data_IF_213599658079
#
_entry.id   IF_213599658079
#
_cell.length_a   1.000
_cell.length_b   1.000
_cell.length_c   1.000
_cell.angle_alpha   90.00
_cell.angle_beta   90.00
_cell.angle_gamma   90.00
#
_symmetry.space_group_name_H-M   'P 1'
#
loop_
_entity.id
_entity.type
_entity.pdbx_description
1 polymer ?
#
# COMPACT_ATOMS: atom_id res chain seq x y z
N UNK A 1 12.30 -27.82 -5.44
CA UNK A 1 10.93 -27.77 -4.77
C UNK A 1 11.33 -28.01 -3.24
N UNK A 2 11.70 -29.23 -2.59
CA UNK A 2 11.96 -29.24 -1.64
C UNK A 2 12.83 -28.14 -0.41
N UNK A 3 13.49 -27.45 -1.13
CA UNK A 3 14.09 -26.48 -0.01
C UNK A 3 13.65 -25.68 0.34
N UNK A 4 12.82 -24.75 -0.90
CA UNK A 4 11.77 -23.30 -1.07
C UNK A 4 10.76 -24.32 -0.29
N UNK A 5 9.93 -25.11 0.21
CA UNK A 5 8.82 -25.55 1.02
C UNK A 5 9.73 -24.97 2.36
N UNK A 6 11.08 -25.92 2.53
CA UNK A 6 11.24 -26.00 3.98
C UNK A 6 11.35 -24.44 4.44
N UNK A 7 12.23 -23.51 3.08
CA UNK A 7 12.33 -21.89 3.37
C UNK A 7 11.12 -21.00 4.05
N UNK A 8 10.18 -21.96 3.16
CA UNK A 8 8.95 -21.06 3.65
C UNK A 8 8.37 -21.78 5.18
N UNK A 9 8.62 -22.23 5.24
CA UNK A 9 8.44 -23.21 6.75
C UNK A 9 8.71 -22.92 7.65
N UNK A 10 10.20 -22.45 7.68
CA UNK A 10 10.86 -21.89 8.30
C UNK A 10 10.78 -20.66 8.72
N UNK A 11 10.62 -19.80 7.46
CA UNK A 11 10.36 -18.19 7.77
C UNK A 11 8.84 -18.15 8.60
N UNK A 12 7.94 -19.12 8.13
CA UNK A 12 6.04 -18.90 8.34
C UNK A 12 6.52 -19.24 10.36
N UNK A 13 7.66 -19.98 10.54
CA UNK A 13 7.54 -20.05 12.19
C UNK A 13 8.66 -19.28 12.84
N UNK A 14 8.92 -18.61 12.35
CA UNK A 14 10.04 -17.36 12.71
C UNK A 14 9.26 -16.14 12.88
N UNK A 15 8.76 -15.92 11.58
CA UNK A 15 7.25 -14.71 11.83
C UNK A 15 6.20 -14.89 13.07
N UNK A 16 6.16 -16.06 13.79
CA UNK A 16 5.28 -16.10 14.51
C UNK A 16 5.98 -16.20 16.21
N UNK A 17 7.23 -16.38 16.13
CA UNK A 17 7.90 -16.37 17.49
C UNK A 17 8.53 -15.17 17.38
N UNK A 18 8.99 -13.99 16.43
CA UNK A 18 9.55 -12.81 16.45
C UNK A 18 9.02 -11.82 15.60
N UNK A 19 7.75 -11.76 16.03
CA UNK A 19 6.86 -10.78 15.52
C UNK A 19 7.53 -9.48 15.54
N UNK A 20 8.38 -9.36 16.84
CA UNK A 20 9.05 -7.84 16.76
C UNK A 20 9.82 -7.11 15.86
N UNK A 21 10.23 -8.63 15.02
CA UNK A 21 11.54 -8.82 14.17
C UNK A 21 11.16 -7.87 12.78
N UNK A 22 9.86 -8.09 12.73
CA UNK A 22 9.05 -7.90 11.27
C UNK A 22 9.68 -7.03 10.17
N UNK A 23 9.26 -5.51 11.03
CA UNK A 23 9.63 -4.32 10.42
C UNK A 23 11.26 -4.43 10.04
N UNK A 24 11.82 -4.70 10.57
CA UNK A 24 13.71 -4.93 10.17
C UNK A 24 13.65 -6.05 9.00
N UNK A 25 13.39 -7.14 9.42
CA UNK A 25 12.99 -8.15 8.27
C UNK A 25 12.90 -7.78 7.24
N UNK A 26 11.85 -6.88 7.16
CA UNK A 26 11.14 -6.45 5.66
C UNK A 26 11.93 -5.43 5.56
N UNK A 27 12.82 -4.31 6.04
CA UNK A 27 13.43 -3.52 5.33
C UNK A 27 14.63 -4.21 4.92
N UNK A 28 15.24 -5.43 5.64
CA UNK A 28 16.64 -5.50 5.22
C UNK A 28 16.39 -6.22 4.11
N UNK A 29 15.37 -7.41 3.99
CA UNK A 29 15.02 -7.91 2.22
C UNK A 29 14.65 -7.38 1.41
N UNK A 30 14.06 -5.80 1.58
CA UNK A 30 13.86 -4.74 0.40
C UNK A 30 14.84 -4.18 0.13
N UNK A 31 16.01 -4.39 0.71
CA UNK A 31 17.59 -3.53 0.41
C UNK A 31 17.97 -4.21 -0.40
N UNK A 32 18.51 -5.42 -0.57
CA UNK A 32 18.80 -6.16 -1.48
C UNK A 32 18.18 -6.90 -2.66
N UNK A 33 16.04 -6.71 -2.46
CA UNK A 33 15.19 -7.07 -3.39
C UNK A 33 15.67 -6.48 -5.05
N UNK A 34 16.11 -4.87 -4.50
CA UNK A 34 16.26 -4.49 -6.03
C UNK A 34 17.11 -5.01 -7.03
N UNK A 35 18.38 -5.64 -5.96
CA UNK A 35 19.42 -5.72 -7.12
C UNK A 35 19.67 -7.10 -7.38
N UNK A 36 18.50 -8.10 -7.10
CA UNK A 36 17.78 -9.69 -7.42
C UNK A 36 17.21 -9.65 -8.69
N UNK A 37 17.80 -11.02 -9.58
CA UNK A 37 17.16 -11.08 -10.30
C UNK A 37 15.56 -11.63 -10.12
N UNK A 38 14.36 -11.68 -11.36
CA UNK A 38 13.41 -11.70 -10.80
C UNK A 38 12.91 -13.05 -10.60
N UNK A 39 13.29 -14.20 -10.89
CA UNK A 39 13.30 -15.46 -10.09
C UNK A 39 13.80 -15.17 -8.92
N UNK A 40 14.56 -14.71 -8.24
CA UNK A 40 15.13 -14.75 -6.83
C UNK A 40 14.25 -13.74 -5.89
N UNK A 41 13.77 -12.27 -7.07
CA UNK A 41 12.86 -11.78 -5.98
C UNK A 41 11.46 -12.27 -5.34
N UNK A 42 10.89 -13.29 -6.40
CA UNK A 42 9.55 -14.21 -6.23
C UNK A 42 9.97 -15.27 -4.84
N UNK A 43 11.43 -15.79 -4.69
CA UNK A 43 11.67 -16.55 -3.56
C UNK A 43 11.50 -15.87 -2.10
N UNK A 44 12.25 -14.28 -2.20
CA UNK A 44 12.24 -13.08 -0.95
C UNK A 44 10.64 -12.72 -1.11
N UNK A 45 9.84 -12.79 -1.91
CA UNK A 45 8.84 -12.50 -1.51
C UNK A 45 7.83 -13.68 -0.84
N UNK A 46 7.76 -14.63 -1.18
CA UNK A 46 7.40 -15.94 -0.45
C UNK A 46 8.33 -16.40 0.64
N UNK A 47 9.17 -15.80 1.14
CA UNK A 47 9.97 -15.89 2.46
C UNK A 47 9.29 -14.49 3.08
N UNK A 48 8.82 -13.52 2.71
CA UNK A 48 8.69 -12.05 3.02
C UNK A 48 7.10 -12.57 3.65
N UNK A 49 6.09 -13.14 3.38
CA UNK A 49 4.66 -13.20 3.36
C UNK A 49 4.22 -13.45 4.84
N UNK A 50 4.78 -14.43 5.58
CA UNK A 50 4.90 -14.73 6.87
C UNK A 50 4.74 -13.61 7.67
N UNK A 51 5.92 -12.28 7.04
CA UNK A 51 6.17 -11.77 7.93
C UNK A 51 4.97 -10.19 7.96
N UNK A 52 5.09 -10.29 6.98
CA UNK A 52 4.15 -9.02 6.41
C UNK A 52 2.91 -9.49 7.26
N UNK A 53 2.33 -10.05 7.14
CA UNK A 53 0.84 -10.81 7.91
C UNK A 53 1.20 -10.30 9.10
N UNK A 54 2.20 -10.55 9.80
CA UNK A 54 2.29 -10.30 11.70
C UNK A 54 2.25 -8.90 11.74
N UNK A 55 2.44 -7.89 10.82
CA UNK A 55 2.84 -6.38 10.71
C UNK A 55 1.51 -5.63 11.19
N UNK A 56 1.45 -5.00 12.47
CA UNK A 56 0.04 -3.77 12.64
C UNK A 56 0.79 -2.55 12.30
N UNK A 57 0.40 -1.90 11.46
CA UNK A 57 0.92 -0.28 11.14
C UNK A 57 0.58 0.77 12.00
N UNK A 58 0.65 1.44 12.55
CA UNK A 58 0.62 2.48 13.96
C UNK A 58 0.88 4.16 12.94
N UNK A 59 0.28 5.05 13.38
CA UNK A 59 0.42 6.39 13.47
C UNK A 59 1.11 6.68 14.68
N UNK A 60 1.80 7.82 14.63
CA UNK A 60 1.93 8.95 15.31
C UNK A 60 1.41 9.90 16.18
N UNK A 61 0.90 10.58 16.70
CA UNK A 61 0.52 11.55 17.79
C UNK A 61 -0.09 12.72 16.67
N UNK A 62 0.69 12.54 15.27
CA UNK A 62 0.27 14.31 14.34
C UNK A 62 -0.60 13.55 13.20
N UNK A 63 -1.05 12.15 13.57
CA UNK A 63 -1.77 11.12 12.54
C UNK A 63 -1.56 10.88 11.14
N UNK A 64 0.55 11.05 11.59
CA UNK A 64 0.78 10.31 9.97
C UNK A 64 1.78 8.90 11.00
N UNK A 65 1.98 8.34 9.71
CA UNK A 65 2.57 6.97 9.94
C UNK A 65 3.97 7.36 10.89
N UNK A 66 3.87 6.19 12.09
CA UNK A 66 5.55 6.16 12.35
C UNK A 66 6.16 5.52 12.00
N UNK A 67 7.88 5.75 12.01
CA UNK A 67 8.94 5.59 11.19
C UNK A 67 9.11 4.27 10.38
N UNK A 68 8.69 3.12 11.53
CA UNK A 68 8.48 1.78 10.69
C UNK A 68 7.32 1.58 9.88
N UNK A 69 6.08 2.27 10.21
CA UNK A 69 4.73 2.15 9.24
C UNK A 69 5.64 3.19 8.00
N UNK A 70 5.74 3.92 7.77
CA UNK A 70 6.23 4.52 6.98
C UNK A 70 7.23 3.94 6.01
N UNK A 71 8.65 3.01 6.84
CA UNK A 71 9.56 2.87 5.68
C UNK A 71 8.86 1.37 5.20
N UNK A 72 8.12 0.57 5.75
CA UNK A 72 7.64 -0.44 5.03
C UNK A 72 6.80 -0.61 4.20
N UNK A 73 5.90 0.67 4.36
CA UNK A 73 4.51 1.13 2.96
C UNK A 73 5.84 1.94 1.98
N UNK A 74 6.95 2.46 1.98
CA UNK A 74 7.62 3.32 1.03
C UNK A 74 8.30 2.19 0.66
N UNK A 75 8.99 1.01 0.78
CA UNK A 75 9.35 0.07 0.28
C UNK A 75 8.55 -0.84 -0.38
N UNK A 76 7.44 -1.08 0.13
CA UNK A 76 6.60 -2.01 -0.31
C UNK A 76 5.92 -1.47 -1.95
N UNK A 77 5.66 0.24 -1.75
CA UNK A 77 5.19 0.55 -2.92
C UNK A 77 6.43 1.01 -3.72
N UNK A 78 7.97 1.05 -3.52
CA UNK A 78 9.05 1.43 -3.89
C UNK A 78 8.87 -0.70 -5.42
N UNK A 79 8.65 -1.26 -4.51
CA UNK A 79 8.70 -2.75 -5.18
C UNK A 79 7.14 -3.14 -6.05
N UNK A 80 6.18 -2.18 -5.63
CA UNK A 80 5.13 -2.09 -6.66
C UNK A 80 5.53 -1.16 -8.17
N UNK A 81 6.26 -0.40 -8.13
CA UNK A 81 6.49 1.22 -9.15
C UNK A 81 7.76 -0.24 -9.47
N UNK A 82 8.54 -0.72 -9.05
CA UNK A 82 9.75 -1.77 -10.26
C UNK A 82 9.32 -2.93 -10.46
N UNK A 83 8.61 -3.65 -10.18
CA UNK A 83 8.50 -4.82 -10.46
C UNK A 83 6.85 -5.57 -10.38
N UNK A 84 6.03 -5.03 -10.23
CA UNK A 84 4.21 -5.36 -10.55
C UNK A 84 4.21 -5.69 -12.13
N UNK A 85 5.06 -5.38 -12.97
CA UNK A 85 4.48 -5.78 -14.31
C UNK A 85 5.30 -6.91 -14.52
N UNK A 86 6.57 -7.61 -13.55
CA UNK A 86 6.79 -9.14 -13.75
C UNK A 86 6.50 -9.85 -12.65
N UNK A 87 6.06 -8.99 -11.81
CA UNK A 87 5.89 -10.16 -10.34
C UNK A 87 4.46 -9.38 -9.94
N UNK A 88 3.36 -8.94 -10.69
CA UNK A 88 1.91 -9.36 -10.18
C UNK A 88 1.54 -9.68 -9.12
N UNK A 89 1.46 -11.19 -8.97
CA UNK A 89 0.97 -12.30 -8.07
C UNK A 89 1.68 -12.04 -7.02
N UNK A 90 2.47 -11.76 -7.33
CA UNK A 90 3.88 -11.75 -5.60
C UNK A 90 3.23 -10.38 -5.33
N UNK A 91 3.59 -8.99 -5.70
CA UNK A 91 3.15 -7.60 -4.83
C UNK A 91 1.99 -7.69 -4.72
N UNK A 92 1.07 -8.14 -5.50
CA UNK A 92 -0.32 -8.12 -4.62
C UNK A 92 -0.48 -9.04 -3.65
N UNK A 93 0.43 -10.52 -3.56
CA UNK A 93 0.01 -11.16 -2.30
C UNK A 93 0.64 -10.26 -1.12
N UNK A 94 1.78 -9.45 -1.50
CA UNK A 94 2.60 -8.81 -0.50
C UNK A 94 1.12 -7.47 0.29
N UNK A 95 0.16 -7.12 -0.54
CA UNK A 95 -0.49 -6.27 -0.20
C UNK A 95 -1.64 -6.69 0.82
N UNK A 96 -1.88 -7.67 -0.04
CA UNK A 96 -3.18 -8.62 0.43
C UNK A 96 -2.61 -9.46 2.25
N UNK A 97 -1.55 -9.51 2.09
CA UNK A 97 -1.04 -9.96 3.27
C UNK A 97 -0.90 -8.88 4.50
N UNK A 98 -0.18 -7.94 4.10
CA UNK A 98 -0.30 -6.80 4.70
C UNK A 98 -2.10 -5.98 5.57
N UNK A 99 -2.89 -6.47 4.20
CA UNK A 99 -4.25 -6.14 4.35
C UNK A 99 -5.04 -7.07 5.42
N UNK A 100 -4.65 -8.25 4.99
CA UNK A 100 -6.12 -9.45 5.89
C UNK A 100 -5.49 -10.38 6.85
N UNK A 101 -4.01 -9.54 7.18
CA UNK A 101 -3.16 -9.46 8.66
C UNK A 101 -4.32 -9.31 10.18
N UNK A 102 -3.97 -9.77 11.43
CA UNK A 102 -5.19 -9.24 12.59
C UNK A 102 -5.46 -8.03 12.76
N UNK A 103 -5.06 -6.97 11.97
CA UNK A 103 -5.04 -5.96 12.21
C UNK A 103 -5.93 -5.29 11.38
N UNK A 104 -6.65 -4.57 11.52
CA UNK A 104 -8.11 -3.96 10.95
C UNK A 104 -7.76 -3.17 10.60
N UNK A 105 -6.66 -2.15 10.78
CA UNK A 105 -6.49 -0.98 10.79
C UNK A 105 -5.69 -0.29 9.77
N UNK A 106 -4.41 -1.92 9.21
CA UNK A 106 -4.23 -1.08 7.90
C UNK A 106 -4.29 -0.65 6.41
N UNK A 107 -5.43 -1.13 6.49
CA UNK A 107 -6.31 -0.92 5.13
C UNK A 107 -6.53 0.43 5.21
N UNK A 108 -6.90 1.17 6.25
CA UNK A 108 -7.08 2.45 6.22
C UNK A 108 -5.83 2.83 5.93
N UNK A 109 -4.59 2.91 7.31
CA UNK A 109 -3.53 3.60 6.80
C UNK A 109 -2.95 3.60 5.47
N UNK A 110 -3.12 2.15 4.84
CA UNK A 110 -2.36 1.95 3.62
C UNK A 110 -3.27 3.03 2.86
N UNK A 111 -4.56 3.14 2.55
CA UNK A 111 -5.33 3.94 2.10
C UNK A 111 -4.77 5.83 1.91
N UNK A 112 -4.43 6.21 3.48
CA UNK A 112 -4.44 7.39 3.44
C UNK A 112 -3.08 7.73 3.26
N UNK A 113 -1.83 6.73 2.73
CA UNK A 113 -0.22 6.81 2.44
C UNK A 113 -0.92 6.95 1.39
N UNK A 114 -1.45 6.10 0.88
CA UNK A 114 -0.93 6.21 -0.99
C UNK A 114 -1.53 7.23 -1.81
N UNK A 115 -3.41 7.97 -0.74
CA UNK A 115 -3.95 8.94 -1.29
C UNK A 115 -3.16 10.18 -1.12
N UNK A 116 -2.18 10.56 0.44
CA UNK A 116 -1.51 11.50 1.12
C UNK A 116 -0.32 11.76 -0.23
N UNK A 117 0.43 11.00 -0.90
CA UNK A 117 1.20 10.55 -2.04
C UNK A 117 0.68 11.18 -3.73
N UNK A 118 -0.56 10.93 -3.72
CA UNK A 118 -0.93 11.23 -5.18
C UNK A 118 -1.32 12.64 -4.88
N UNK A 119 -2.01 13.28 -3.64
CA UNK A 119 -2.14 14.48 -3.72
C UNK A 119 -1.02 15.55 -3.46
N UNK A 120 -0.25 15.15 -3.56
CA UNK A 120 1.34 15.50 -3.17
C UNK A 120 1.72 16.07 -4.83
N UNK A 121 2.26 15.10 -5.25
CA UNK A 121 2.78 14.59 -6.10
C UNK A 121 1.86 15.37 -7.23
N UNK A 122 0.95 15.09 -7.66
CA UNK A 122 -0.10 15.01 -8.68
C UNK A 122 0.33 15.22 -9.73
N UNK A 123 1.08 14.14 -10.28
CA UNK A 123 1.28 13.10 -11.18
C UNK A 123 0.68 11.78 -11.98
N UNK A 124 0.09 12.01 -12.37
CA UNK A 124 -1.02 10.70 -13.42
C UNK A 124 -0.20 9.56 -13.25
N UNK A 125 1.04 9.20 -13.31
CA UNK A 125 1.51 7.81 -13.23
C UNK A 125 1.08 7.27 -11.99
N UNK A 126 1.01 7.70 -11.14
CA UNK A 126 1.32 7.81 -9.92
C UNK A 126 -0.12 7.13 -9.10
N UNK A 127 -1.31 7.77 -10.00
CA UNK A 127 -2.36 7.37 -9.70
C UNK A 127 -3.01 6.17 -10.04
N UNK A 128 -1.88 5.73 -11.52
CA UNK A 128 -1.91 4.35 -11.89
C UNK A 128 -1.29 3.17 -11.02
N UNK A 129 -0.36 3.54 -10.32
CA UNK A 129 0.22 2.67 -9.31
C UNK A 129 -0.97 2.57 -7.72
N UNK A 130 -1.70 3.62 -7.43
CA UNK A 130 -2.29 3.64 -6.83
C UNK A 130 -4.03 2.83 -6.57
N UNK A 131 -4.19 3.02 -7.94
CA UNK A 131 -5.78 2.26 -8.70
C UNK A 131 -4.81 0.46 -8.33
N UNK A 132 -3.86 0.50 -8.81
CA UNK A 132 -3.11 -1.22 -8.88
C UNK A 132 -3.47 -1.38 -7.07
N UNK A 133 -2.74 -0.77 -6.65
CA UNK A 133 -2.81 -1.09 -5.10
C UNK A 133 -4.60 -1.33 -4.46
N UNK A 134 -5.01 -0.42 -4.43
CA UNK A 134 -6.58 -0.42 -4.81
C UNK A 134 -6.87 -2.08 -4.85
N UNK A 135 -6.98 -1.99 -6.56
CA UNK A 135 -7.63 -3.32 -7.29
C UNK A 135 -6.81 -4.35 -5.55
N UNK A 136 -5.84 -4.19 -5.98
CA UNK A 136 -5.11 -5.68 -5.11
C UNK A 136 -5.92 -5.75 -3.49
N UNK A 137 -5.95 -4.42 -2.74
CA UNK A 137 -6.45 -4.87 -1.80
C UNK A 137 -8.02 -5.05 -1.83
N UNK A 138 -8.76 -5.08 -2.58
CA UNK A 138 -10.06 -5.26 -2.92
C UNK A 138 -10.43 -6.30 -3.64
N UNK A 139 -9.42 -7.12 -4.31
CA UNK A 139 -9.36 -8.52 -4.98
C UNK A 139 -9.59 -9.62 -4.45
N UNK A 140 -9.79 -9.45 -2.84
CA UNK A 140 -10.03 -10.70 -1.90
C UNK A 140 -12.37 -10.26 -1.38
N UNK A 141 -13.19 -10.69 -1.67
CA UNK A 141 -14.03 -11.25 -1.08
C UNK A 141 -14.40 -11.16 0.27
N UNK A 142 -13.13 -10.13 0.71
CA UNK A 142 -13.22 -10.44 2.52
C UNK A 142 -13.25 -9.22 3.33
N UNK A 143 -13.28 -8.85 4.49
CA UNK A 143 -13.22 -7.55 4.82
C UNK A 143 -11.93 -6.26 4.59
N UNK A 144 -11.02 -6.95 4.06
CA UNK A 144 -10.05 -5.72 3.43
C UNK A 144 -11.19 -4.98 2.22
N UNK A 145 -11.68 -5.72 1.15
CA UNK A 145 -12.28 -4.71 0.09
C UNK A 145 -13.17 -4.08 0.31
N UNK A 146 -14.18 -4.48 1.36
CA UNK A 146 -15.47 -3.75 1.60
C UNK A 146 -14.91 -2.21 2.52
N UNK A 147 -13.80 -2.81 2.99
CA UNK A 147 -12.99 -1.52 3.67
C UNK A 147 -12.86 -0.48 2.87
N UNK A 148 -12.37 -1.10 1.55
CA UNK A 148 -11.43 -0.21 1.04
C UNK A 148 -12.89 0.69 -0.32
N UNK A 149 -13.67 -0.10 -0.11
CA UNK A 149 -15.28 0.73 -0.95
C UNK A 149 -15.98 1.35 0.35
N UNK A 150 -16.23 1.57 1.54
CA UNK A 150 -16.55 2.07 2.57
C UNK A 150 -15.84 3.35 2.93
N UNK A 151 -14.06 3.26 2.80
CA UNK A 151 -13.28 4.33 2.99
C UNK A 151 -13.43 5.67 1.91
N UNK A 152 -13.25 5.07 0.57
CA UNK A 152 -13.21 5.77 -0.16
C UNK A 152 -14.44 6.46 -0.38
N UNK A 153 -15.66 5.63 -0.19
CA UNK A 153 -17.49 6.47 -0.51
C UNK A 153 -17.17 7.31 0.76
N UNK A 154 -16.77 7.41 2.08
CA UNK A 154 -16.54 8.28 3.22
C UNK A 154 -15.72 9.71 2.38
N UNK A 155 -14.67 9.65 2.03
CA UNK A 155 -13.89 10.54 1.15
C UNK A 155 -14.83 11.57 -0.12
N UNK A 156 -15.79 10.98 -0.31
CA UNK A 156 -17.23 11.67 -1.57
C UNK A 156 -17.43 12.66 -1.33
N UNK A 157 -17.37 13.54 -0.93
CA UNK A 157 -18.76 14.85 -0.17
C UNK A 157 -17.75 15.96 -1.26
N UNK A 158 -18.96 16.85 -0.94
CA UNK A 158 -18.96 18.51 -1.49
C UNK A 158 -17.87 19.01 -1.46
N UNK A 159 -17.16 19.18 0.04
CA UNK A 159 -15.89 19.95 0.33
C UNK A 159 -15.04 19.23 0.10
N UNK A 160 -14.77 17.74 -0.06
CA UNK A 160 -13.58 16.90 0.05
C UNK A 160 -13.77 17.12 -1.82
N UNK A 161 -14.54 17.25 -2.40
CA UNK A 161 -14.49 17.42 -3.99
C UNK A 161 -13.92 19.21 -4.83
N UNK A 162 -13.53 19.94 -3.75
CA UNK A 162 -13.00 21.60 -3.62
C UNK A 162 -11.20 21.22 -3.57
N UNK A 163 -10.64 21.11 -3.95
CA UNK A 163 -9.16 20.98 -4.64
C UNK A 163 -8.39 21.57 -3.20
N UNK A 164 -8.12 21.61 -2.16
CA UNK A 164 -7.35 22.35 -1.11
C UNK A 164 -6.09 22.78 -1.46
N UNK A 165 -5.93 23.79 -1.03
CA UNK A 165 -4.61 24.49 -1.54
C UNK A 165 -3.50 23.77 -0.71
N UNK A 166 -1.97 23.98 -1.25
CA UNK A 166 -0.86 23.04 -0.78
C UNK A 166 -0.98 22.70 0.18
N UNK A 167 -1.35 21.44 0.83
CA UNK A 167 -0.80 20.54 2.06
C UNK A 167 1.12 20.88 1.78
N UNK A 168 1.44 21.57 2.67
CA UNK A 168 3.15 20.79 2.94
C UNK A 168 3.33 19.67 3.07
N UNK A 169 4.40 19.51 2.51
CA UNK A 169 5.19 18.04 1.62
C UNK A 169 5.78 17.87 3.09
N UNK A 170 4.57 16.32 3.73
CA UNK A 170 5.12 15.71 4.59
C UNK A 170 6.63 15.53 4.56
N UNK A 171 7.16 15.65 5.59
CA UNK A 171 8.93 15.45 5.37
C UNK A 171 8.49 13.69 6.10
N UNK A 172 9.37 12.50 5.54
CA UNK A 172 9.36 11.39 6.63
C UNK A 172 9.69 11.57 7.82
N UNK A 173 8.82 10.74 8.66
CA UNK A 173 9.19 10.60 10.24
C UNK A 173 10.28 10.77 10.85
N UNK A 174 10.76 11.18 11.86
CA UNK A 174 12.12 11.19 12.20
C UNK A 174 12.16 9.54 12.78
N UNK A 175 13.58 9.54 12.71
CA UNK A 175 13.99 7.93 12.92
C UNK A 175 13.85 6.80 11.88
N UNK A 176 13.49 7.11 10.87
CA UNK A 176 14.08 6.52 9.46
C UNK A 176 15.33 5.09 9.36
N UNK A 177 15.81 6.43 9.54
CA UNK A 177 17.50 5.83 9.83
C UNK A 177 17.52 4.57 10.59
N UNK A 178 16.92 3.63 11.67
CA UNK A 178 17.15 3.25 12.30
C UNK A 178 16.72 1.58 11.44
N UNK A 179 15.98 1.87 10.61
CA UNK A 179 16.03 0.64 9.58
C UNK A 179 17.22 0.24 8.96
N UNK A 180 17.60 -0.83 8.11
CA UNK A 180 18.60 -1.27 7.34
C UNK A 180 18.26 -0.25 6.02
N UNK A 181 16.96 -0.32 5.59
CA UNK A 181 16.63 0.73 4.13
C UNK A 181 15.11 1.08 4.19
N UNK A 182 15.28 2.46 3.53
CA UNK A 182 14.11 3.55 3.71
C UNK A 182 14.22 3.97 1.99
N UNK A 183 12.93 3.05 1.21
CA UNK A 183 12.92 3.60 -0.49
C UNK A 183 12.96 5.02 -0.29
N UNK A 184 13.85 6.04 -1.10
CA UNK A 184 13.36 7.49 -1.63
C UNK A 184 12.16 7.10 -2.40
N UNK A 185 10.87 7.64 -2.33
CA UNK A 185 10.09 7.39 -3.52
C UNK A 185 10.00 8.63 -4.34
N UNK A 186 11.01 9.91 -4.25
CA UNK A 186 11.49 11.06 -4.89
C UNK A 186 12.37 10.50 -5.91
N UNK A 187 13.03 9.60 -6.09
CA UNK A 187 13.99 8.58 -7.26
C UNK A 187 12.27 7.35 -7.63
N UNK A 188 11.99 6.33 -6.88
CA UNK A 188 11.32 5.61 -7.26
C UNK A 188 10.24 5.96 -7.90
N UNK A 189 9.99 6.95 -7.94
CA UNK A 189 8.26 7.10 -8.74
C UNK A 189 8.91 8.06 -10.38
N UNK A 190 8.28 6.97 -11.57
CA UNK A 190 8.40 7.97 -12.65
C UNK A 190 8.01 9.10 -13.00
N UNK A 191 8.80 10.26 -13.41
CA UNK A 191 8.47 11.83 -13.07
C UNK A 191 7.33 11.72 -14.43
N UNK A 192 6.13 11.61 -14.46
CA UNK A 192 5.48 12.38 -15.18
C UNK A 192 4.79 13.50 -15.71
N UNK A 193 3.74 13.82 -16.57
CA UNK A 193 3.36 15.13 -16.78
C UNK A 193 2.38 15.33 -15.34
N UNK A 194 2.85 16.68 -14.66
CA UNK A 194 2.53 17.92 -13.99
C UNK A 194 1.06 17.93 -14.53
N UNK A 195 -0.20 17.38 -13.79
CA UNK A 195 -1.28 17.86 -14.30
C UNK A 195 -1.97 18.82 -13.16
N UNK A 196 -3.34 19.81 -13.38
CA UNK A 196 -4.13 19.72 -12.63
C UNK A 196 -3.96 18.94 -11.11
N UNK A 197 -3.99 19.43 -9.99
CA UNK A 197 -3.72 18.49 -8.72
C UNK A 197 -5.52 18.11 -8.56
N UNK A 198 -5.85 16.58 -8.03
CA UNK A 198 -6.91 16.07 -7.93
C UNK A 198 -7.17 16.64 -6.02
N UNK A 199 -8.50 16.89 -5.97
CA UNK A 199 -8.83 17.05 -4.93
C UNK A 199 -9.08 15.64 -4.25
N UNK A 200 -9.44 15.49 -2.56
CA UNK A 200 -9.82 13.93 -1.91
C UNK A 200 -10.62 13.36 -2.61
N UNK A 201 -12.11 14.13 -2.69
CA UNK A 201 -13.06 13.71 -3.28
C UNK A 201 -12.88 12.88 -5.04
N UNK A 202 -12.12 14.06 -5.57
CA UNK A 202 -11.94 13.52 -6.83
C UNK A 202 -11.15 12.59 -6.91
N UNK A 203 -10.03 12.25 -6.39
CA UNK A 203 -9.31 11.00 -6.70
C UNK A 203 -9.93 9.78 -5.97
N UNK A 204 -10.43 10.00 -4.69
CA UNK A 204 -11.21 8.62 -4.26
C UNK A 204 -12.74 8.35 -5.14
N UNK A 205 -13.14 9.01 -5.81
CA UNK A 205 -13.93 8.58 -6.84
C UNK A 205 -13.51 7.45 -8.44
N UNK A 206 -11.95 8.55 -8.62
CA UNK A 206 -10.93 7.66 -9.69
C UNK A 206 -10.58 6.51 -9.47
N UNK A 207 -10.23 6.27 -8.14
CA UNK A 207 -10.00 5.02 -7.27
C UNK A 207 -10.94 4.05 -7.03
N UNK A 208 -12.23 4.42 -7.16
CA UNK A 208 -13.67 4.05 -7.04
C UNK A 208 -13.86 3.19 -7.86
N UNK A 209 -13.86 3.83 -8.90
CA UNK A 209 -14.29 3.34 -10.68
C UNK A 209 -13.99 2.03 -10.74
N UNK A 210 -12.14 1.14 -10.85
CA UNK A 210 -12.17 0.67 -11.33
C UNK A 210 -12.49 -0.65 -10.43
N UNK A 211 -13.04 -0.65 -9.28
CA UNK A 211 -13.94 -1.31 -7.91
C UNK A 211 -15.37 -1.99 -8.71
N UNK A 212 -15.81 -0.90 -9.64
CA UNK A 212 -16.95 -1.07 -9.72
C UNK A 212 -17.54 -2.15 -10.92
N UNK A 213 -15.97 -2.30 -11.41
CA UNK A 213 -16.64 -3.43 -12.90
C UNK A 213 -16.15 -4.60 -12.32
N UNK A 214 -15.94 -4.88 -11.21
CA UNK A 214 -15.83 -6.58 -10.06
C UNK A 214 -16.90 -6.49 -9.50
N UNK A 215 -17.81 -7.78 -9.45
CA UNK A 215 -19.14 -8.19 -8.34
C UNK A 215 -19.23 -7.43 -7.28
N UNK A 216 -18.76 -6.79 -6.88
CA UNK A 216 -19.06 -5.83 -5.67
C UNK A 216 -20.23 -5.20 -5.69
N UNK A 217 -21.51 -6.13 -4.69
CA UNK A 217 -23.08 -5.22 -4.70
C UNK A 217 -22.58 -4.18 -3.81
N UNK A 218 -22.71 -3.29 -4.02
CA UNK A 218 -22.74 -1.61 -3.46
C UNK A 218 -24.23 -1.80 -2.85
N UNK A 219 -24.64 -1.17 -1.38
CA UNK A 219 -25.53 -1.26 -0.60
C UNK A 219 -26.68 -0.14 -1.48
N UNK A 220 -27.77 0.00 -1.98
CA UNK A 220 -28.46 1.35 -2.51
C UNK A 220 -28.62 2.24 -2.06
N UNK A 221 -28.43 2.54 -0.28
CA UNK A 221 -27.77 4.11 -0.19
C UNK A 221 -26.93 4.46 -0.61
N UNK A 222 -25.68 4.03 -1.09
CA UNK A 222 -24.63 4.58 -1.88
C UNK A 222 -24.76 4.50 -2.79
N UNK A 223 -25.94 4.03 -4.22
CA UNK A 223 -25.98 4.73 -5.30
C UNK A 223 -26.10 6.15 -5.20
N UNK A 224 -27.03 6.81 -4.71
CA UNK A 224 -27.08 8.23 -5.07
C UNK A 224 -25.65 9.46 -5.06
N UNK A 225 -25.23 8.78 -3.78
CA UNK A 225 -23.62 9.40 -4.31
C UNK A 225 -22.99 9.43 -5.21
N UNK A 226 -22.94 8.19 -5.74
CA UNK A 226 -22.30 7.83 -7.30
C UNK A 226 -23.17 9.12 -8.68
N UNK A 227 -24.21 9.18 -8.51
CA UNK A 227 -25.26 9.40 -9.43
C UNK A 227 -25.43 10.89 -9.38
N UNK A 228 -24.49 11.97 -8.62
CA UNK A 228 -24.69 13.39 -8.39
C UNK A 228 -23.43 14.20 -9.41
#
# INVERSE_FOLDING_TARGET
AVYKNAQFEISKRLSKQHTELAFHIFSEFTLYFKDLQPASQRNVVAVLLPWIQSIELKVDPNGGPIAESYVLLANLLEITIKSSGALHNEVQALWQALATGPYPGNVRLILDFIISICLERREQNFVEYAKQIVVFLASTTSTPGIKVVEFLLMQITPKAMVPNEKKEVASPPPDIVQLPYCADLGDALPIGTKQAGFSLGQLSMILLVDLMVSPIQLTPENVPVLLQ
#
